data_IF_293398489312
#
_entry.id   IF_293398489312
#
_cell.length_a   1.000
_cell.length_b   1.000
_cell.length_c   1.000
_cell.angle_alpha   90.00
_cell.angle_beta   90.00
_cell.angle_gamma   90.00
#
_symmetry.space_group_name_H-M   'P 1'
#
loop_
_entity.id
_entity.type
_entity.pdbx_description
1 polymer ?
#
# COMPACT_ATOMS: atom_id res chain seq x y z
N UNK A 1 -3.59 -8.05 16.84
CA UNK A 1 -2.46 -9.19 17.80
C UNK A 1 -2.04 -10.35 16.74
N UNK A 2 -2.90 -11.72 16.40
CA UNK A 2 -2.57 -12.15 15.84
C UNK A 2 -2.01 -12.83 14.67
N UNK A 3 -3.14 -11.74 13.75
CA UNK A 3 -2.45 -11.49 12.14
C UNK A 3 -1.05 -11.16 11.95
N UNK A 4 -0.55 -9.97 12.95
CA UNK A 4 0.83 -9.76 13.15
C UNK A 4 1.66 -10.39 12.94
N UNK A 5 1.02 -11.44 14.51
CA UNK A 5 2.20 -12.78 14.34
C UNK A 5 2.22 -13.94 13.67
N UNK A 6 1.49 -14.03 12.50
CA UNK A 6 1.77 -14.63 11.62
C UNK A 6 2.12 -14.38 10.62
N UNK A 7 2.55 -13.17 10.28
CA UNK A 7 3.18 -12.36 8.84
C UNK A 7 4.55 -12.21 9.56
N UNK A 8 5.05 -12.14 10.86
CA UNK A 8 6.08 -12.05 11.36
C UNK A 8 6.82 -13.56 11.28
N UNK A 9 6.14 -14.60 11.81
CA UNK A 9 6.23 -15.92 11.77
C UNK A 9 6.65 -16.18 10.37
N UNK A 10 5.59 -15.75 9.03
CA UNK A 10 6.39 -16.21 7.72
C UNK A 10 7.31 -15.47 7.63
N UNK A 11 7.58 -14.25 8.09
CA UNK A 11 8.87 -13.63 7.21
C UNK A 11 10.10 -14.17 8.23
N UNK A 12 9.90 -14.73 9.44
CA UNK A 12 11.19 -15.48 10.27
C UNK A 12 11.65 -16.58 9.02
N UNK A 13 13.35 -16.36 9.41
CA UNK A 13 14.27 -17.22 8.27
C UNK A 13 14.06 -16.96 7.38
N UNK A 14 13.51 -15.50 6.61
CA UNK A 14 13.38 -15.22 5.29
C UNK A 14 15.04 -14.59 5.13
N UNK A 15 15.61 -14.77 3.99
CA UNK A 15 16.34 -13.35 3.64
C UNK A 15 15.94 -11.87 3.29
N UNK A 16 14.83 -11.82 2.70
CA UNK A 16 14.15 -10.99 1.96
C UNK A 16 12.58 -11.45 1.75
N UNK A 17 11.58 -10.47 2.23
CA UNK A 17 10.37 -10.63 1.94
C UNK A 17 9.83 -8.69 1.83
N UNK A 18 8.55 -9.24 0.51
CA UNK A 18 7.80 -7.78 0.18
C UNK A 18 6.58 -8.17 0.87
N UNK A 19 6.18 -7.12 1.68
CA UNK A 19 4.73 -7.27 2.81
C UNK A 19 3.80 -5.94 2.31
N UNK A 20 2.74 -6.04 2.14
CA UNK A 20 1.85 -5.00 1.46
C UNK A 20 0.48 -5.05 2.83
N UNK A 21 0.15 -4.12 2.96
CA UNK A 21 -1.24 -3.73 3.73
C UNK A 21 -1.53 -2.76 4.07
N UNK A 22 -1.99 -1.87 5.63
CA UNK A 22 -1.92 -0.60 5.87
C UNK A 22 -1.63 -0.11 7.01
N UNK A 23 -0.90 -1.32 7.77
CA UNK A 23 0.03 -0.89 9.15
C UNK A 23 1.43 -1.70 9.43
N UNK A 24 1.61 -2.18 7.81
CA UNK A 24 2.93 -3.33 7.86
C UNK A 24 4.16 -2.17 8.33
N UNK A 25 4.80 -1.19 8.29
CA UNK A 25 5.58 0.00 8.35
C UNK A 25 5.78 0.31 10.07
N UNK A 26 4.34 0.78 10.43
CA UNK A 26 4.10 0.89 11.68
C UNK A 26 3.97 -0.09 13.18
N UNK A 27 3.13 -0.89 12.81
CA UNK A 27 3.28 -1.79 13.51
C UNK A 27 3.78 -3.27 13.08
N UNK A 28 3.37 -3.86 11.89
CA UNK A 28 3.56 -5.45 11.59
C UNK A 28 5.07 -5.66 11.93
N UNK A 29 5.83 -4.52 11.06
CA UNK A 29 7.51 -4.75 10.55
C UNK A 29 8.04 -3.23 10.83
N UNK A 30 8.10 -2.65 12.45
CA UNK A 30 8.24 -1.56 12.67
C UNK A 30 9.60 -1.17 12.18
N UNK A 31 10.72 -2.09 12.09
CA UNK A 31 12.19 -2.29 11.97
C UNK A 31 12.42 -2.59 10.54
N UNK A 32 11.66 -2.55 9.43
CA UNK A 32 11.45 -3.13 8.49
C UNK A 32 12.69 -2.25 7.49
N UNK A 33 13.97 -2.79 6.79
CA UNK A 33 14.89 -1.98 6.43
C UNK A 33 14.31 -0.81 5.08
N UNK A 34 13.56 -1.02 4.33
CA UNK A 34 12.78 0.24 3.51
C UNK A 34 11.69 -0.05 3.81
N UNK A 35 10.74 1.08 3.92
CA UNK A 35 9.24 1.69 3.77
C UNK A 35 9.00 2.31 2.82
N UNK A 36 7.56 1.62 2.46
CA UNK A 36 7.42 2.62 1.29
C UNK A 36 5.93 2.92 1.66
N UNK A 37 5.42 4.43 1.51
CA UNK A 37 3.41 4.77 1.82
C UNK A 37 3.42 5.21 0.35
N UNK A 38 2.78 4.73 -0.39
CA UNK A 38 1.83 4.81 -1.88
C UNK A 38 0.65 5.42 -1.72
N UNK A 39 0.80 6.51 -2.18
CA UNK A 39 -0.41 7.24 -2.51
C UNK A 39 -0.72 7.79 -3.68
N UNK A 40 -1.97 7.97 -3.89
CA UNK A 40 -2.43 8.96 -5.11
C UNK A 40 -4.00 9.48 -4.88
N UNK A 41 -3.99 10.30 -5.49
CA UNK A 41 -5.53 10.91 -6.04
C UNK A 41 -6.43 9.98 -6.09
N UNK A 42 -7.50 10.18 -5.14
CA UNK A 42 -8.94 9.73 -5.01
C UNK A 42 -9.11 9.16 -6.09
N UNK A 43 -9.75 10.29 -7.10
CA UNK A 43 -9.79 9.61 -8.49
C UNK A 43 -9.33 8.68 -8.97
N UNK A 44 -8.39 9.04 -9.43
CA UNK A 44 -7.33 8.77 -10.07
C UNK A 44 -7.59 7.07 -10.07
N UNK A 45 -7.10 6.66 -8.35
CA UNK A 45 -7.85 5.20 -7.89
C UNK A 45 -8.84 4.75 -7.79
N UNK A 46 -10.07 5.72 -7.76
CA UNK A 46 -11.37 5.07 -8.28
C UNK A 46 -11.12 4.88 -9.65
N UNK A 47 -10.62 5.48 -10.83
CA UNK A 47 -10.08 5.41 -12.42
C UNK A 47 -9.73 3.90 -12.39
N UNK A 48 -8.35 3.58 -11.80
CA UNK A 48 -8.06 2.03 -11.76
C UNK A 48 -9.27 1.06 -11.53
N UNK A 49 -9.55 1.55 -10.43
CA UNK A 49 -10.58 0.60 -9.72
C UNK A 49 -11.94 0.22 -10.80
N UNK A 50 -12.20 1.01 -11.27
CA UNK A 50 -13.45 1.05 -11.99
C UNK A 50 -13.03 -0.11 -13.39
N UNK A 51 -11.73 0.38 -13.99
CA UNK A 51 -11.25 -0.11 -15.22
C UNK A 51 -11.12 -1.82 -14.94
N UNK A 52 -10.36 -1.81 -13.52
CA UNK A 52 -9.97 -3.71 -13.49
C UNK A 52 -11.78 -4.41 -12.76
N UNK A 53 -12.71 -3.48 -12.65
CA UNK A 53 -13.84 -4.36 -11.98
C UNK A 53 -14.93 -4.36 -13.47
N UNK A 54 -14.63 -3.09 -14.08
CA UNK A 54 -15.56 -3.42 -15.24
C UNK A 54 -14.66 -5.06 -16.42
N UNK A 55 -13.69 -4.88 -16.55
CA UNK A 55 -12.82 -6.09 -16.80
C UNK A 55 -13.22 -7.53 -16.39
N UNK A 56 -13.42 -7.15 -14.96
CA UNK A 56 -13.95 -8.49 -14.37
C UNK A 56 -15.12 -8.48 -14.67
N UNK A 57 -15.88 -8.09 -15.43
CA UNK A 57 -17.74 -8.04 -15.87
C UNK A 57 -18.77 -7.75 -14.67
N UNK A 58 -18.24 -6.24 -14.29
CA UNK A 58 -18.90 -5.83 -13.03
C UNK A 58 -18.87 -4.60 -13.31
N UNK A 59 -20.57 -4.15 -13.54
CA UNK A 59 -21.37 -2.65 -13.97
C UNK A 59 -21.02 -1.61 -13.09
N UNK A 60 -20.82 -1.51 -11.76
CA UNK A 60 -20.71 -0.79 -11.61
C UNK A 60 -20.26 0.80 -11.55
N UNK A 61 -21.03 2.10 -11.25
CA UNK A 61 -20.46 3.38 -12.14
C UNK A 61 -19.07 3.65 -11.20
N UNK A 62 -18.19 4.52 -11.86
CA UNK A 62 -17.36 5.60 -11.52
C UNK A 62 -17.70 6.31 -9.91
N UNK A 63 -18.57 6.63 -10.29
CA UNK A 63 -19.12 7.12 -9.24
C UNK A 63 -19.42 6.45 -7.69
N UNK A 64 -19.77 5.42 -8.10
CA UNK A 64 -20.15 4.50 -6.78
C UNK A 64 -18.76 3.82 -6.17
N UNK A 65 -17.81 3.35 -7.11
CA UNK A 65 -16.65 3.18 -6.91
C UNK A 65 -15.88 4.28 -6.48
N UNK A 66 -15.56 5.22 -6.48
CA UNK A 66 -15.09 6.30 -5.97
C UNK A 66 -15.87 6.95 -4.18
N UNK A 67 -16.94 6.54 -4.34
CA UNK A 67 -17.94 6.84 -2.79
C UNK A 67 -17.31 5.35 -1.93
N UNK A 68 -17.15 4.48 -2.58
CA UNK A 68 -17.00 3.56 -1.30
C UNK A 68 -15.35 3.28 -1.98
N UNK A 69 -14.30 3.86 -2.49
CA UNK A 69 -12.92 3.94 -1.90
C UNK A 69 -12.68 5.06 -0.86
N UNK A 70 -13.68 6.23 -0.80
CA UNK A 70 -13.55 7.12 0.42
C UNK A 70 -13.56 6.86 1.29
N UNK A 71 -15.10 6.25 1.14
CA UNK A 71 -15.83 5.79 2.65
C UNK A 71 -14.32 4.76 3.21
N UNK A 72 -13.93 3.99 2.67
CA UNK A 72 -13.04 2.52 3.02
C UNK A 72 -11.67 3.81 3.77
N UNK A 73 -11.39 4.70 2.52
CA UNK A 73 -9.72 5.43 2.94
C UNK A 73 -10.48 5.92 4.02
N UNK A 74 -11.33 6.76 4.92
CA UNK A 74 -11.61 7.34 5.72
C UNK A 74 -11.87 6.33 6.83
N UNK A 75 -12.68 5.28 6.75
CA UNK A 75 -12.21 4.65 8.07
C UNK A 75 -11.31 3.56 8.26
N UNK A 76 -10.01 3.57 7.27
CA UNK A 76 -8.96 2.46 7.30
C UNK A 76 -8.20 3.52 8.04
N UNK A 77 -8.16 5.11 7.82
CA UNK A 77 -7.64 6.07 8.88
C UNK A 77 -8.24 6.57 9.99
N UNK A 78 -9.43 6.15 10.02
CA UNK A 78 -9.52 6.40 11.50
C UNK A 78 -9.71 5.21 12.83
N UNK A 79 -9.25 4.38 12.13
CA UNK A 79 -9.42 2.89 12.91
C UNK A 79 -8.42 3.47 14.53
N UNK A 80 -8.69 2.65 15.58
CA UNK A 80 -7.98 2.99 16.54
C UNK A 80 -6.88 1.74 17.23
N UNK A 81 -7.10 0.62 16.15
CA UNK A 81 -5.40 -0.43 16.10
C UNK A 81 -5.15 -0.72 14.45
N UNK A 82 -4.55 -0.62 14.07
CA UNK A 82 -3.69 -0.51 12.83
C UNK A 82 -4.44 0.65 11.75
N UNK A 83 -4.25 1.80 11.96
CA UNK A 83 -4.53 3.08 11.16
C UNK A 83 -3.71 2.97 9.92
N UNK A 84 -4.35 3.63 9.00
CA UNK A 84 -3.82 3.78 7.75
C UNK A 84 -2.66 5.02 7.71
N UNK A 85 -1.29 4.91 8.62
CA UNK A 85 -0.77 6.34 8.47
C UNK A 85 0.34 5.65 8.03
N UNK A 86 1.58 6.58 7.19
CA UNK A 86 2.96 6.58 7.19
C UNK A 86 3.50 6.27 8.54
N UNK A 87 4.29 5.37 7.84
CA UNK A 87 5.74 5.27 9.28
C UNK A 87 6.08 7.21 9.07
N UNK A 88 6.99 7.32 10.18
CA UNK A 88 7.66 8.39 10.30
C UNK A 88 8.89 8.48 9.30
N UNK A 89 9.57 7.13 9.08
CA UNK A 89 10.91 6.69 8.47
C UNK A 89 10.68 6.08 6.64
N UNK A 90 9.06 6.28 5.91
CA UNK A 90 8.83 5.83 5.09
C UNK A 90 8.95 6.56 3.92
N UNK A 91 9.47 6.01 3.38
CA UNK A 91 9.27 6.91 1.57
C UNK A 91 7.66 7.09 0.94
N UNK A 92 7.07 8.44 1.26
CA UNK A 92 6.15 8.72 0.27
C UNK A 92 6.45 8.52 -1.33
N UNK A 93 5.52 7.83 -1.83
CA UNK A 93 5.59 7.71 -3.25
C UNK A 93 4.06 8.02 -3.60
N UNK A 94 3.80 9.25 -4.30
CA UNK A 94 2.70 9.69 -5.10
C UNK A 94 2.65 8.78 -6.49
N UNK A 95 2.15 8.17 -7.08
CA UNK A 95 1.81 7.37 -7.93
C UNK A 95 0.74 8.06 -8.96
N UNK A 96 0.33 8.80 -8.50
CA UNK A 96 -0.93 9.62 -9.46
C UNK A 96 -0.97 9.59 -11.12
N UNK A 97 0.23 10.02 -11.27
CA UNK A 97 0.39 10.04 -12.48
C UNK A 97 1.83 9.01 -13.77
N UNK A 98 1.87 8.34 -12.77
CA UNK A 98 2.66 6.91 -12.91
C UNK A 98 1.62 5.32 -12.99
N UNK A 99 2.62 4.76 -14.46
CA UNK A 99 2.24 3.07 -14.84
C UNK A 99 2.53 2.54 -13.68
N UNK A 100 2.00 1.11 -13.74
CA UNK A 100 2.58 0.38 -12.78
C UNK A 100 3.75 0.10 -13.12
N UNK A 101 4.70 -0.10 -13.81
CA UNK A 101 6.05 0.17 -14.26
C UNK A 101 6.79 0.96 -13.75
N UNK A 102 6.56 1.88 -13.87
CA UNK A 102 7.49 3.12 -13.59
C UNK A 102 7.39 3.41 -11.79
N UNK A 103 5.95 2.58 -10.68
CA UNK A 103 6.25 2.49 -9.79
C UNK A 103 7.01 1.81 -9.41
N UNK A 104 6.99 0.30 -10.02
CA UNK A 104 8.03 -0.34 -9.78
C UNK A 104 9.58 -0.05 -9.85
N UNK A 105 9.79 0.35 -11.09
CA UNK A 105 11.27 0.79 -11.18
C UNK A 105 11.91 2.09 -10.13
N UNK A 106 10.80 2.76 -9.65
CA UNK A 106 11.39 3.56 -8.34
C UNK A 106 11.60 3.10 -7.65
N UNK A 107 10.58 1.90 -7.19
CA UNK A 107 10.73 1.45 -5.58
C UNK A 107 11.77 0.86 -5.56
N UNK A 108 12.40 0.11 -7.01
CA UNK A 108 13.40 -1.08 -7.16
C UNK A 108 15.24 0.28 -6.64
N UNK A 109 14.63 1.47 -7.63
CA UNK A 109 15.40 2.46 -7.22
C UNK A 109 15.96 2.47 -5.80
N UNK A 110 14.99 3.10 -5.13
CA UNK A 110 15.25 3.07 -3.94
C UNK A 110 15.83 2.04 -2.66
N UNK A 111 15.22 0.91 -3.45
CA UNK A 111 15.21 -0.12 -2.77
C UNK A 111 17.06 -0.57 -2.64
N UNK A 112 17.79 -0.22 -4.25
CA UNK A 112 19.03 -0.46 -4.03
C UNK A 112 20.08 0.50 -3.65
N UNK A 113 19.45 1.32 -3.51
CA UNK A 113 20.14 2.84 -2.98
C UNK A 113 20.54 2.92 -1.53
N UNK A 114 19.46 1.76 -0.62
CA UNK A 114 19.28 1.74 0.84
C UNK A 114 19.54 0.39 1.28
N UNK A 115 19.54 -0.92 0.25
CA UNK A 115 20.40 -2.10 0.90
C UNK A 115 21.94 -2.38 -0.13
N UNK A 116 22.08 -1.23 -0.91
CA UNK A 116 23.37 -1.46 -1.10
C UNK A 116 24.40 -0.93 0.10
N UNK A 117 24.46 -1.65 0.50
CA UNK A 117 26.09 -2.00 2.05
C UNK A 117 25.41 -3.05 2.51
#
# INVERSE_FOLDING_TARGET
DRLAAMQRAFAAGRTMVVTEGRDQGTVVFPDAAVKFFLTADSTERARRRHTELYAAGNEMTLEVVLARQQQRDASDQGRAVGPLKSADDAIVVDTTAMTAEQVVEQLETFVRERIHD
#
